data_IF_585241158280
#
_entry.id   IF_585241158280
#
_cell.length_a   1.000
_cell.length_b   1.000
_cell.length_c   1.000
_cell.angle_alpha   90.00
_cell.angle_beta   90.00
_cell.angle_gamma   90.00
#
_symmetry.space_group_name_H-M   'P 1'
#
loop_
_entity.id
_entity.type
_entity.pdbx_description
1 polymer ?
#
# COMPACT_ATOMS: atom_id res chain seq x y z
N UNK A 1 19.80 -20.65 17.85
CA UNK A 1 21.29 -19.61 17.83
C UNK A 1 20.39 -18.45 18.16
N UNK A 2 20.19 -18.35 19.39
CA UNK A 2 19.39 -16.58 19.93
C UNK A 2 20.70 -15.30 19.36
N UNK A 3 20.15 -14.59 18.34
CA UNK A 3 20.80 -14.30 17.43
C UNK A 3 21.09 -12.13 18.05
N UNK A 4 22.58 -12.17 18.40
CA UNK A 4 22.97 -10.93 18.37
C UNK A 4 22.62 -10.21 17.49
N UNK A 5 21.76 -8.88 17.87
CA UNK A 5 21.95 -7.36 16.67
C UNK A 5 22.93 -6.67 17.07
N UNK A 6 23.94 -6.63 16.61
CA UNK A 6 25.12 -5.36 16.83
C UNK A 6 24.65 -4.22 16.03
N UNK A 7 24.42 -2.94 16.99
CA UNK A 7 24.37 -1.52 16.31
C UNK A 7 24.99 -0.77 16.79
N UNK A 8 25.23 0.49 16.73
CA UNK A 8 26.15 1.78 16.99
C UNK A 8 25.04 2.46 17.58
N UNK A 9 25.35 2.69 18.86
CA UNK A 9 24.43 3.91 19.39
C UNK A 9 24.54 5.97 18.57
N UNK A 10 23.76 6.37 18.74
CA UNK A 10 24.16 8.20 18.28
C UNK A 10 25.32 8.63 18.67
N UNK A 11 25.67 8.11 20.27
CA UNK A 11 27.03 8.54 20.68
C UNK A 11 28.50 7.41 20.12
N UNK A 12 28.61 6.85 18.94
CA UNK A 12 29.21 6.21 18.20
C UNK A 12 29.56 4.81 19.28
N UNK A 13 28.92 4.30 20.32
CA UNK A 13 29.32 2.95 20.80
C UNK A 13 28.56 1.93 19.88
N UNK A 14 29.37 0.77 19.82
CA UNK A 14 28.93 -0.24 19.31
C UNK A 14 28.24 -1.09 20.51
N UNK A 15 26.92 -2.05 19.99
CA UNK A 15 26.29 -2.28 20.90
C UNK A 15 25.92 -3.68 20.76
N UNK A 16 26.22 -4.87 21.22
CA UNK A 16 25.28 -6.00 21.14
C UNK A 16 23.88 -5.98 22.06
N UNK A 17 22.69 -6.25 21.49
CA UNK A 17 21.39 -6.23 22.07
C UNK A 17 21.13 -7.89 21.25
N UNK A 18 20.33 -8.31 22.26
CA UNK A 18 20.11 -9.62 23.01
C UNK A 18 18.81 -9.90 23.87
N UNK A 19 17.54 -9.43 23.56
CA UNK A 19 16.10 -9.85 24.07
C UNK A 19 15.81 -11.07 24.97
N UNK A 20 15.68 -11.02 25.97
CA UNK A 20 15.29 -12.67 26.31
C UNK A 20 14.29 -13.49 26.13
N UNK A 21 13.31 -12.73 25.20
CA UNK A 21 11.84 -13.41 24.75
C UNK A 21 12.24 -12.29 23.56
N UNK A 22 11.87 -12.50 22.01
CA UNK A 22 11.81 -11.82 20.81
C UNK A 22 10.52 -10.91 20.80
N UNK A 23 10.44 -9.81 21.18
CA UNK A 23 9.61 -8.82 20.53
C UNK A 23 10.26 -7.77 19.86
N UNK A 24 9.27 -7.39 19.06
CA UNK A 24 9.91 -6.35 18.54
C UNK A 24 9.91 -4.79 19.79
N UNK A 25 10.75 -4.07 18.87
CA UNK A 25 10.96 -3.00 19.63
C UNK A 25 10.43 -1.38 19.24
N UNK A 26 9.94 -0.46 20.47
CA UNK A 26 8.75 0.66 19.30
C UNK A 26 10.01 1.72 20.34
N UNK A 27 9.54 2.62 19.48
CA UNK A 27 10.25 4.26 19.65
C UNK A 27 10.01 4.46 21.24
N UNK A 28 10.75 4.94 22.41
CA UNK A 28 10.71 4.80 23.77
C UNK A 28 10.72 3.68 24.78
N UNK A 29 11.01 2.68 23.34
CA UNK A 29 11.68 1.31 24.86
C UNK A 29 12.90 1.30 25.16
N UNK A 30 13.13 1.45 26.66
CA UNK A 30 14.03 1.60 27.45
C UNK A 30 14.85 0.65 27.47
N UNK A 31 16.09 0.09 26.79
CA UNK A 31 16.63 -1.49 26.45
C UNK A 31 17.58 -1.53 27.59
N UNK A 32 18.20 -0.37 28.16
CA UNK A 32 19.07 -0.72 28.96
C UNK A 32 18.95 1.10 29.91
N UNK A 33 19.64 1.26 31.08
CA UNK A 33 19.21 2.48 32.31
C UNK A 33 20.16 1.61 33.51
N UNK A 34 21.33 3.07 33.35
CA UNK A 34 22.21 2.65 34.80
C UNK A 34 22.11 4.21 35.54
N UNK A 35 22.93 3.92 36.61
CA UNK A 35 23.29 5.53 37.34
C UNK A 35 23.72 6.88 36.16
N UNK A 36 24.29 6.69 34.83
CA UNK A 36 24.95 7.55 34.30
C UNK A 36 24.73 7.44 32.60
N UNK A 37 24.00 6.47 32.20
CA UNK A 37 23.51 6.18 30.63
C UNK A 37 21.74 5.36 30.91
N UNK A 38 21.62 5.88 29.68
CA UNK A 38 20.24 5.23 29.35
C UNK A 38 20.48 5.05 27.26
N UNK A 39 19.56 3.91 27.09
CA UNK A 39 19.83 3.22 25.55
C UNK A 39 18.03 3.17 25.69
N UNK A 40 17.75 3.66 24.51
CA UNK A 40 16.35 4.23 24.18
C UNK A 40 16.25 3.93 22.96
N UNK A 41 15.24 3.06 22.32
CA UNK A 41 14.79 2.47 20.92
C UNK A 41 13.99 4.14 20.55
N UNK A 42 14.63 4.79 19.29
CA UNK A 42 14.19 5.94 19.03
C UNK A 42 14.13 5.39 17.23
N UNK A 43 13.06 5.89 16.68
CA UNK A 43 12.61 6.11 15.24
C UNK A 43 13.68 7.24 14.77
N UNK A 44 14.69 6.92 13.61
CA UNK A 44 15.17 7.77 12.85
C UNK A 44 14.47 8.61 12.31
N UNK A 45 14.58 10.22 12.23
CA UNK A 45 13.77 11.53 11.49
C UNK A 45 13.81 11.49 10.23
N UNK A 46 12.88 11.87 9.60
CA UNK A 46 13.07 11.71 7.99
C UNK A 46 13.39 13.26 8.07
N UNK A 47 14.25 13.65 6.88
CA UNK A 47 14.31 14.75 6.23
C UNK A 47 13.27 15.25 5.50
N UNK A 48 12.73 16.52 5.85
CA UNK A 48 11.63 17.05 5.40
C UNK A 48 12.11 18.68 4.72
N UNK A 49 10.83 18.74 3.49
CA UNK A 49 10.99 20.49 4.07
C UNK A 49 9.48 20.69 4.16
N UNK A 50 9.54 21.64 5.01
CA UNK A 50 8.30 22.65 5.57
C UNK A 50 7.91 23.45 4.89
N UNK A 51 7.20 23.71 4.12
CA UNK A 51 7.11 24.87 3.17
C UNK A 51 6.20 25.76 3.54
N UNK A 52 5.86 27.00 3.83
CA UNK A 52 5.12 27.48 4.46
C UNK A 52 4.58 28.58 3.69
N UNK A 53 3.43 28.36 2.50
CA UNK A 53 2.69 29.22 1.81
C UNK A 53 2.34 30.63 2.58
N UNK A 54 2.19 32.04 1.68
CA UNK A 54 2.12 33.00 2.66
C UNK A 54 0.22 33.08 2.19
N UNK A 55 -0.11 32.84 1.26
CA UNK A 55 -1.38 32.46 0.80
C UNK A 55 -2.13 31.14 0.30
N UNK A 56 -3.61 31.10 0.28
CA UNK A 56 -4.02 30.21 -0.39
C UNK A 56 -3.94 29.79 -2.22
N UNK A 57 -3.45 30.75 -3.03
CA UNK A 57 -2.77 31.02 -3.99
C UNK A 57 -1.74 30.61 -4.30
N UNK A 58 -0.49 30.53 -3.10
CA UNK A 58 0.63 30.14 -3.63
C UNK A 58 0.96 28.15 -2.92
N UNK A 59 -0.12 27.98 -2.04
CA UNK A 59 -0.13 26.92 -1.72
C UNK A 59 -0.88 26.22 -2.78
N UNK A 60 -1.94 26.60 -3.70
CA UNK A 60 -2.14 26.16 -4.86
C UNK A 60 -1.58 25.50 -6.17
N UNK A 61 -0.52 26.57 -6.38
CA UNK A 61 0.62 26.91 -7.00
C UNK A 61 1.25 25.54 -6.04
N UNK A 62 2.10 25.34 -5.39
CA UNK A 62 2.50 24.53 -4.97
C UNK A 62 2.31 23.19 -5.01
N UNK A 63 0.95 22.95 -4.56
CA UNK A 63 -0.08 21.59 -4.65
C UNK A 63 0.50 21.29 -6.17
N UNK A 64 -0.09 22.53 -7.13
CA UNK A 64 0.03 21.86 -8.49
C UNK A 64 1.71 21.34 -8.61
N UNK A 65 2.09 21.92 -9.05
CA UNK A 65 3.54 21.90 -9.24
C UNK A 65 4.35 20.15 -8.42
N UNK A 66 4.25 20.22 -7.17
CA UNK A 66 4.48 18.80 -6.48
C UNK A 66 3.41 17.77 -6.98
N UNK A 67 2.41 18.11 -7.10
CA UNK A 67 1.41 17.08 -7.67
C UNK A 67 2.09 16.69 -8.87
N UNK A 68 2.64 17.95 -9.91
CA UNK A 68 2.45 17.28 -11.15
C UNK A 68 4.30 16.61 -11.06
N UNK A 69 4.81 16.45 -10.35
CA UNK A 69 6.62 15.50 -9.49
C UNK A 69 6.21 14.06 -8.89
N UNK A 70 4.34 14.03 -8.58
CA UNK A 70 4.34 12.64 -8.03
C UNK A 70 4.95 12.45 -6.38
N UNK A 71 5.20 13.64 -5.68
CA UNK A 71 5.54 13.66 -4.66
C UNK A 71 4.85 14.09 -3.42
N UNK A 72 4.81 13.29 -2.48
CA UNK A 72 4.03 12.65 -1.22
C UNK A 72 3.90 14.40 -0.52
N UNK A 73 2.99 14.75 -0.23
CA UNK A 73 2.98 16.02 0.38
C UNK A 73 1.77 16.04 1.78
N UNK A 74 2.20 15.78 3.48
CA UNK A 74 1.41 16.02 4.11
C UNK A 74 1.20 17.55 4.60
N UNK A 75 -0.45 17.93 5.13
CA UNK A 75 -0.31 18.86 5.32
C UNK A 75 -0.90 19.07 7.06
N UNK A 76 -0.19 19.86 7.89
CA UNK A 76 -0.26 19.87 9.10
C UNK A 76 -0.48 21.63 9.53
N UNK A 77 -1.64 21.81 9.64
CA UNK A 77 -1.94 23.25 9.95
C UNK A 77 -2.08 24.17 8.54
N UNK A 78 -1.64 25.34 8.84
CA UNK A 78 -0.73 25.79 7.34
C UNK A 78 0.23 25.90 6.43
N UNK A 79 0.96 24.50 6.75
CA UNK A 79 2.37 23.89 6.66
C UNK A 79 1.98 22.78 5.69
N UNK A 80 2.39 22.70 4.54
CA UNK A 80 3.36 21.44 3.59
C UNK A 80 4.50 20.64 4.07
N UNK A 81 4.36 19.30 4.53
CA UNK A 81 5.68 18.53 4.43
C UNK A 81 5.81 17.74 3.27
N UNK A 82 6.94 17.52 2.72
CA UNK A 82 7.29 16.71 1.83
C UNK A 82 8.80 16.46 2.05
N UNK A 83 9.02 14.99 1.48
CA UNK A 83 10.29 14.37 1.79
C UNK A 83 11.63 15.57 1.14
N UNK A 84 12.48 15.42 1.41
CA UNK A 84 13.58 16.85 0.59
C UNK A 84 14.01 16.41 -0.34
N UNK A 85 13.87 16.84 -1.05
CA UNK A 85 14.60 16.88 -2.60
C UNK A 85 14.89 18.01 -3.07
N UNK A 86 16.25 17.90 -3.84
CA UNK A 86 17.33 19.30 -3.79
C UNK A 86 16.31 19.72 -5.54
N UNK A 87 15.51 19.36 -5.73
CA UNK A 87 14.85 19.90 -7.27
C UNK A 87 13.59 20.44 -6.80
N UNK A 88 12.99 20.41 -5.87
CA UNK A 88 12.05 20.89 -4.92
C UNK A 88 12.59 21.98 -4.05
N UNK A 89 13.64 22.29 -3.64
CA UNK A 89 14.03 23.02 -2.69
C UNK A 89 14.78 24.23 -4.00
N UNK A 90 14.69 23.89 -5.06
CA UNK A 90 15.25 24.80 -5.78
C UNK A 90 14.20 24.87 -6.98
N UNK A 91 12.56 24.76 -6.90
CA UNK A 91 11.59 25.17 -7.20
C UNK A 91 10.96 26.06 -6.26
N UNK A 92 11.51 25.93 -5.04
CA UNK A 92 10.48 27.00 -4.19
C UNK A 92 11.73 28.14 -3.88
N UNK A 93 12.55 27.89 -4.32
CA UNK A 93 13.92 29.13 -4.32
C UNK A 93 13.75 30.16 -5.85
N UNK A 94 12.92 29.23 -6.56
CA UNK A 94 12.82 29.87 -7.84
C UNK A 94 11.35 30.49 -7.77
N UNK A 95 10.21 30.14 -7.25
CA UNK A 95 9.32 30.65 -6.74
C UNK A 95 8.89 31.72 -5.70
N UNK A 96 10.26 31.66 -4.86
CA UNK A 96 10.32 32.80 -3.80
C UNK A 96 9.26 32.30 -2.39
N UNK A 97 9.15 30.93 -2.20
CA UNK A 97 8.32 30.62 -1.47
C UNK A 97 8.95 29.97 0.00
N UNK A 98 8.17 30.67 1.01
CA UNK A 98 8.82 29.76 2.46
C UNK A 98 9.19 28.84 2.70
N UNK A 99 10.39 27.89 2.74
CA UNK A 99 10.23 27.16 3.53
C UNK A 99 11.54 26.43 4.14
N UNK A 100 11.16 25.75 5.01
CA UNK A 100 12.43 25.39 6.15
C UNK A 100 12.60 23.74 5.19
N UNK A 101 14.15 23.51 6.22
CA UNK A 101 14.37 21.94 5.90
C UNK A 101 14.58 21.83 7.18
N UNK A 102 14.01 20.79 7.94
CA UNK A 102 13.89 19.71 9.06
C UNK A 102 14.06 18.27 8.71
N UNK A 103 14.49 18.04 10.07
CA UNK A 103 14.58 16.31 10.62
C UNK A 103 13.62 16.03 11.53
N UNK A 104 12.36 15.88 11.28
CA UNK A 104 10.92 15.56 11.72
C UNK A 104 10.49 13.87 11.39
N UNK A 105 9.88 13.00 12.72
CA UNK A 105 9.31 12.23 12.45
C UNK A 105 7.92 11.83 12.04
N UNK A 106 7.44 11.31 11.32
CA UNK A 106 6.29 10.86 10.14
C UNK A 106 5.93 9.18 11.12
N UNK A 107 4.50 9.34 11.14
CA UNK A 107 3.57 8.48 11.14
C UNK A 107 3.01 8.09 10.29
N UNK A 108 3.22 7.42 9.21
CA UNK A 108 2.66 7.47 7.62
C UNK A 108 1.01 6.45 7.61
N UNK A 109 0.31 7.08 6.77
CA UNK A 109 -0.88 6.39 6.49
C UNK A 109 -1.26 6.11 5.44
N UNK A 110 -0.41 6.12 4.67
CA UNK A 110 -0.35 5.30 3.39
C UNK A 110 0.07 4.18 3.52
N UNK A 111 -0.57 3.08 3.18
CA UNK A 111 -0.08 1.70 3.23
C UNK A 111 0.52 1.09 1.89
N UNK A 112 1.92 0.67 1.90
CA UNK A 112 2.75 1.21 0.64
C UNK A 112 3.15 -0.58 0.19
N UNK A 113 1.85 -0.76 -0.46
CA UNK A 113 1.50 -2.51 -1.01
C UNK A 113 1.66 -2.44 -3.08
N UNK A 114 2.50 -0.97 -3.07
CA UNK A 114 2.94 -0.84 -4.74
C UNK A 114 1.63 -1.44 -5.45
N UNK A 115 0.73 -1.34 -5.72
CA UNK A 115 -0.31 -1.69 -5.93
C UNK A 115 -0.63 -0.53 -7.46
N UNK A 116 0.09 0.77 -6.85
CA UNK A 116 -0.10 1.73 -8.24
C UNK A 116 0.99 1.92 -9.69
N UNK A 117 1.54 0.13 -9.54
CA UNK A 117 2.46 0.55 -10.58
C UNK A 117 1.88 -0.38 -11.73
N UNK A 118 0.38 -1.02 -11.46
CA UNK A 118 0.18 -1.89 -12.44
C UNK A 118 -1.67 -1.27 -12.47
N UNK A 119 -2.22 -1.11 -13.87
CA UNK A 119 -3.30 -0.42 -14.35
C UNK A 119 -4.40 -2.03 -15.00
N UNK A 120 -3.09 -3.04 -15.68
CA UNK A 120 -4.22 -4.29 -15.66
C UNK A 120 -4.46 -4.48 -17.19
N UNK A 121 -3.54 -3.72 -18.01
CA UNK A 121 -3.86 -3.38 -19.37
C UNK A 121 -4.60 -2.51 -19.77
N UNK A 122 -5.14 -1.63 -18.96
CA UNK A 122 -5.71 0.01 -19.15
C UNK A 122 -4.78 0.52 -19.87
N UNK A 123 -3.17 0.37 -19.81
CA UNK A 123 -2.54 1.58 -20.48
C UNK A 123 -2.84 1.13 -21.83
N UNK A 124 -2.89 -0.20 -22.02
CA UNK A 124 -2.66 -0.77 -23.86
C UNK A 124 -4.30 0.04 -24.67
N UNK A 125 -5.63 -0.15 -23.91
CA UNK A 125 -6.72 1.10 -24.93
C UNK A 125 -6.50 2.60 -24.27
N UNK A 126 -5.74 3.06 -23.35
CA UNK A 126 -5.21 4.56 -23.85
C UNK A 126 -4.52 4.67 -24.65
N UNK A 127 -3.38 3.66 -24.35
CA UNK A 127 -2.41 4.22 -25.76
C UNK A 127 -3.37 3.90 -27.36
N UNK A 128 -3.95 2.64 -27.49
CA UNK A 128 -5.01 2.82 -28.53
C UNK A 128 -6.25 3.57 -28.90
N UNK A 129 -6.55 4.76 -27.70
CA UNK A 129 -7.31 5.44 -27.92
C UNK A 129 -9.15 5.29 -28.05
N UNK A 130 -8.63 3.79 -27.06
CA UNK A 130 -10.56 3.29 -26.60
C UNK A 130 -10.40 3.98 -25.77
N UNK A 131 -10.23 4.11 -25.03
CA UNK A 131 -10.38 4.43 -23.09
C UNK A 131 -9.83 5.71 -22.97
N UNK A 132 -10.63 7.13 -23.14
CA UNK A 132 -9.52 8.58 -23.30
C UNK A 132 -10.60 9.34 -22.59
N UNK A 133 -11.58 9.04 -22.35
CA UNK A 133 -12.43 10.20 -21.02
C UNK A 133 -13.14 9.17 -20.12
N UNK A 134 -14.05 9.98 -19.14
CA UNK A 134 -14.31 9.54 -18.39
C UNK A 134 -15.86 8.42 -18.49
N UNK A 135 -16.29 8.53 -19.55
CA UNK A 135 -17.54 7.58 -19.74
C UNK A 135 -16.65 6.31 -20.09
N UNK A 136 -15.88 6.39 -21.35
CA UNK A 136 -15.04 5.36 -21.95
C UNK A 136 -14.40 4.23 -20.84
N UNK A 137 -13.87 5.02 -19.71
CA UNK A 137 -12.86 4.52 -18.78
C UNK A 137 -13.95 4.03 -17.58
N UNK A 138 -14.91 4.76 -17.51
CA UNK A 138 -16.25 3.72 -16.69
C UNK A 138 -16.84 2.51 -16.82
N UNK A 139 -16.86 2.90 -18.51
CA UNK A 139 -17.40 1.59 -19.73
C UNK A 139 -16.24 0.01 -19.52
N UNK A 140 -14.71 0.64 -19.65
CA UNK A 140 -13.61 -0.01 -19.05
C UNK A 140 -13.86 -0.90 -17.72
N UNK A 141 -13.52 0.10 -16.76
CA UNK A 141 -14.14 -0.18 -15.36
C UNK A 141 -14.94 -1.30 -15.03
N UNK A 142 -16.46 -1.08 -15.49
CA UNK A 142 -16.98 -2.03 -15.34
C UNK A 142 -16.76 -3.24 -15.35
N UNK A 143 -16.92 -3.49 -17.38
CA UNK A 143 -16.20 -4.77 -17.62
C UNK A 143 -15.00 -5.34 -16.86
N UNK A 144 -14.13 -4.88 -16.34
CA UNK A 144 -12.79 -5.29 -15.46
C UNK A 144 -13.19 -5.33 -14.09
N UNK A 145 -14.14 -4.63 -13.42
CA UNK A 145 -15.04 -5.11 -12.38
C UNK A 145 -15.59 -6.53 -12.20
N UNK A 146 -16.33 -6.58 -13.24
CA UNK A 146 -17.89 -7.33 -13.95
C UNK A 146 -17.16 -9.18 -13.91
N UNK A 147 -16.19 -8.87 -14.97
CA UNK A 147 -15.39 -10.04 -15.56
C UNK A 147 -14.26 -10.51 -14.92
N UNK A 148 -13.41 -9.59 -14.01
CA UNK A 148 -12.07 -10.29 -13.87
C UNK A 148 -12.24 -9.96 -12.43
N UNK A 149 -12.00 -8.64 -11.85
CA UNK A 149 -11.81 -8.81 -10.76
C UNK A 149 -12.71 -9.28 -9.44
N UNK A 150 -13.78 -8.79 -9.50
CA UNK A 150 -14.99 -9.86 -8.80
C UNK A 150 -14.67 -11.26 -8.41
N UNK A 151 -14.40 -12.02 -10.11
CA UNK A 151 -14.41 -13.79 -10.16
C UNK A 151 -13.35 -14.17 -10.16
N UNK A 152 -12.13 -12.82 -10.26
CA UNK A 152 -10.98 -13.70 -9.82
C UNK A 152 -10.21 -13.46 -8.02
N UNK A 153 -10.08 -11.93 -7.88
CA UNK A 153 -9.52 -11.63 -6.49
C UNK A 153 -10.67 -12.15 -5.51
N UNK A 154 -12.30 -11.26 -6.00
CA UNK A 154 -13.02 -11.54 -5.15
C UNK A 154 -13.77 -12.45 -4.34
N UNK A 155 -13.55 -13.56 -5.43
CA UNK A 155 -13.97 -14.89 -5.49
C UNK A 155 -12.71 -15.73 -4.66
N UNK A 156 -11.65 -15.45 -4.29
CA UNK A 156 -10.75 -15.52 -4.05
C UNK A 156 -10.43 -15.23 -2.46
N UNK A 157 -10.65 -14.27 -2.35
CA UNK A 157 -10.24 -13.78 -1.24
C UNK A 157 -11.82 -14.38 -0.51
N UNK A 158 -12.97 -14.54 -0.45
CA UNK A 158 -13.96 -15.13 -0.09
C UNK A 158 -14.28 -16.78 0.27
N UNK A 159 -13.52 -17.59 -0.59
CA UNK A 159 -12.52 -18.99 -0.74
C UNK A 159 -11.58 -19.57 0.54
N UNK A 160 -10.69 -18.36 0.10
CA UNK A 160 -9.65 -18.12 1.46
C UNK A 160 -10.16 -17.97 2.81
N UNK A 161 -11.03 -16.48 2.85
CA UNK A 161 -11.38 -16.44 4.08
C UNK A 161 -11.95 -17.85 4.88
N UNK A 162 -13.04 -18.31 4.15
CA UNK A 162 -13.72 -19.55 4.59
C UNK A 162 -12.77 -20.72 4.64
N UNK A 163 -11.91 -21.11 3.83
CA UNK A 163 -10.93 -21.80 4.11
C UNK A 163 -9.74 -21.44 5.51
N UNK A 164 -9.80 -20.45 6.19
CA UNK A 164 -8.92 -19.83 6.97
C UNK A 164 -10.07 -20.02 8.29
N UNK A 165 -11.54 -20.02 8.23
CA UNK A 165 -11.89 -20.39 9.25
C UNK A 165 -12.50 -21.74 9.83
N UNK A 166 -11.96 -22.51 8.37
CA UNK A 166 -12.39 -23.99 9.01
C UNK A 166 -10.45 -24.77 9.10
N UNK A 167 -9.65 -23.64 9.27
CA UNK A 167 -8.19 -24.03 8.97
C UNK A 167 -7.67 -25.16 7.99
N UNK A 168 -8.46 -25.24 6.97
CA UNK A 168 -7.98 -25.54 5.86
C UNK A 168 -6.94 -24.65 4.74
N UNK A 169 -6.00 -24.74 5.52
CA UNK A 169 -4.50 -24.01 4.64
C UNK A 169 -4.21 -24.80 3.50
N UNK A 170 -4.22 -25.85 2.71
CA UNK A 170 -4.28 -26.71 1.78
C UNK A 170 -5.14 -25.74 0.87
N UNK A 171 -6.68 -25.60 0.97
CA UNK A 171 -7.10 -24.57 0.23
C UNK A 171 -6.19 -23.14 -0.68
N UNK A 172 -6.05 -23.04 0.30
CA UNK A 172 -5.37 -21.30 0.26
C UNK A 172 -4.51 -21.42 -0.39
N UNK A 173 -3.37 -22.82 -0.34
CA UNK A 173 -2.36 -22.98 -1.10
C UNK A 173 -2.75 -23.40 -2.80
N UNK A 174 -3.68 -24.12 -2.69
CA UNK A 174 -4.55 -24.57 -3.97
C UNK A 174 -4.67 -23.08 -4.65
N UNK A 175 -5.71 -22.01 -3.72
CA UNK A 175 -5.70 -20.69 -4.51
C UNK A 175 -4.79 -19.53 -5.00
N UNK A 176 -3.92 -19.91 -4.44
CA UNK A 176 -2.82 -18.87 -4.63
C UNK A 176 -2.22 -19.51 -6.18
N UNK A 177 -1.83 -20.77 -6.12
CA UNK A 177 -1.41 -21.86 -7.56
C UNK A 177 -2.71 -21.24 -8.75
N UNK A 178 -3.73 -21.59 -8.27
CA UNK A 178 -4.92 -21.09 -9.23
C UNK A 178 -4.85 -19.67 -9.77
N UNK A 179 -5.28 -18.86 -8.63
CA UNK A 179 -4.83 -17.64 -9.57
C UNK A 179 -3.55 -17.20 -10.59
N UNK A 180 -2.74 -17.54 -9.87
CA UNK A 180 -1.59 -17.58 -10.86
C UNK A 180 -1.26 -18.22 -12.46
N UNK A 181 -2.01 -19.52 -11.95
CA UNK A 181 -1.95 -20.12 -13.34
C UNK A 181 -3.21 -19.89 -14.24
N UNK A 182 -4.38 -19.47 -13.64
CA UNK A 182 -5.06 -18.15 -14.79
C UNK A 182 -4.75 -17.22 -15.41
N UNK A 183 -3.69 -16.27 -14.71
CA UNK A 183 -3.22 -15.19 -14.99
C UNK A 183 -2.09 -15.70 -16.12
N UNK A 184 -2.66 -15.50 -17.80
CA UNK A 184 -1.86 -15.67 -18.31
C UNK A 184 -1.18 -14.87 -19.10
N UNK A 185 -1.22 -13.65 -19.12
CA UNK A 185 -0.22 -12.33 -19.31
C UNK A 185 0.83 -12.71 -18.34
N UNK A 186 2.26 -12.84 -18.89
CA UNK A 186 3.76 -12.67 -18.08
C UNK A 186 3.78 -11.60 -17.66
N UNK A 187 3.56 -10.60 -17.73
CA UNK A 187 3.60 -9.27 -16.93
C UNK A 187 2.80 -8.97 -15.70
N UNK A 188 1.50 -8.94 -16.08
CA UNK A 188 0.36 -8.64 -15.27
C UNK A 188 0.68 -9.94 -13.97
N UNK A 189 1.12 -11.52 -14.44
CA UNK A 189 1.65 -12.62 -13.60
C UNK A 189 2.64 -12.09 -12.53
N UNK A 190 3.90 -11.67 -13.14
CA UNK A 190 5.19 -10.78 -12.06
C UNK A 190 4.55 -9.86 -11.58
N UNK A 191 3.87 -8.81 -12.03
CA UNK A 191 3.31 -7.57 -11.37
C UNK A 191 2.56 -7.78 -10.09
N UNK A 192 1.55 -9.17 -10.35
CA UNK A 192 1.10 -9.17 -8.47
C UNK A 192 1.77 -10.17 -7.77
N UNK A 193 2.53 -11.20 -8.17
CA UNK A 193 3.58 -11.70 -7.69
C UNK A 193 4.35 -10.57 -6.64
N UNK A 194 4.94 -9.87 -7.21
CA UNK A 194 5.87 -8.37 -6.96
C UNK A 194 4.66 -7.58 -5.69
N UNK A 195 3.99 -7.21 -5.87
CA UNK A 195 2.48 -6.94 -4.78
C UNK A 195 2.46 -7.57 -3.96
N UNK A 196 2.20 -8.98 -4.09
CA UNK A 196 2.53 -9.95 -3.19
C UNK A 196 3.22 -9.94 -2.22
N UNK A 197 4.34 -10.25 -2.62
CA UNK A 197 5.42 -10.37 -1.78
C UNK A 197 5.88 -8.97 -0.82
N UNK A 198 5.41 -7.79 -1.72
CA UNK A 198 5.78 -6.35 -0.80
C UNK A 198 4.51 -6.67 0.08
N UNK A 199 3.52 -6.59 0.08
CA UNK A 199 2.10 -6.75 0.83
C UNK A 199 2.65 -7.77 2.42
N UNK A 200 3.22 -8.76 1.62
CA UNK A 200 3.85 -9.94 2.88
C UNK A 200 4.82 -9.54 3.87
N UNK A 201 5.81 -8.85 3.28
CA UNK A 201 7.27 -8.22 3.96
C UNK A 201 6.28 -7.04 5.05
N UNK A 202 5.73 -6.41 4.08
CA UNK A 202 4.91 -5.48 4.87
C UNK A 202 3.92 -5.61 6.40
N UNK A 203 3.24 -6.83 6.18
CA UNK A 203 2.38 -7.12 6.59
C UNK A 203 3.28 -8.31 7.68
N UNK A 204 4.76 -8.90 7.56
CA UNK A 204 5.07 -9.36 8.33
C UNK A 204 5.75 -8.39 9.91
N UNK A 205 6.33 -6.87 9.23
CA UNK A 205 6.75 -6.29 9.95
C UNK A 205 5.83 -5.49 10.92
N UNK A 206 4.40 -5.62 10.82
CA UNK A 206 3.32 -4.38 11.14
C UNK A 206 2.60 -5.90 12.10
N UNK A 207 2.69 -6.75 11.92
CA UNK A 207 1.77 -7.82 12.49
C UNK A 207 2.41 -9.59 12.71
N UNK A 208 2.47 -9.84 13.96
CA UNK A 208 3.17 -11.16 14.15
C UNK A 208 1.97 -12.36 13.67
N UNK A 209 1.51 -12.70 12.41
CA UNK A 209 1.29 -13.37 11.86
C UNK A 209 1.71 -14.78 11.61
N UNK A 210 1.11 -16.21 12.32
CA UNK A 210 1.71 -17.38 11.54
C UNK A 210 1.72 -17.86 10.57
N UNK A 211 0.53 -17.25 9.82
CA UNK A 211 0.16 -18.11 8.43
C UNK A 211 0.61 -17.03 7.23
N UNK A 212 0.83 -16.01 7.87
CA UNK A 212 2.11 -14.93 6.98
C UNK A 212 3.54 -15.47 7.18
N UNK A 213 4.33 -15.95 8.14
CA UNK A 213 5.44 -16.26 8.18
C UNK A 213 5.13 -17.81 7.26
N UNK A 214 4.31 -18.54 7.25
CA UNK A 214 4.45 -19.87 6.85
C UNK A 214 4.24 -19.50 5.10
N UNK A 215 3.39 -18.39 4.21
CA UNK A 215 3.12 -18.31 3.54
C UNK A 215 4.06 -17.45 2.87
N UNK A 216 5.32 -17.01 3.25
CA UNK A 216 6.16 -16.18 2.92
C UNK A 216 7.40 -17.41 3.10
N UNK A 217 7.60 -18.47 3.59
CA UNK A 217 8.80 -19.48 3.26
C UNK A 217 8.03 -20.38 2.28
N UNK A 218 7.08 -20.47 2.27
CA UNK A 218 6.52 -21.15 0.72
C UNK A 218 6.48 -20.42 -0.48
N UNK A 219 6.78 -19.40 -0.09
CA UNK A 219 7.40 -18.50 -1.79
C UNK A 219 8.56 -18.49 -1.28
N UNK A 220 9.66 -18.70 -0.58
CA UNK A 220 10.73 -19.05 -0.59
C UNK A 220 11.14 -20.29 -0.95
N UNK A 221 10.62 -21.22 -0.95
CA UNK A 221 10.61 -22.57 -1.58
C UNK A 221 10.03 -22.68 -2.55
N UNK A 222 9.31 -22.09 -3.10
CA UNK A 222 9.16 -21.76 -4.63
C UNK A 222 7.61 -22.71 -4.78
N UNK A 223 6.92 -23.07 -3.24
CA UNK A 223 5.80 -24.26 -3.31
C UNK A 223 4.40 -23.08 -3.51
N UNK A 224 4.65 -22.03 -3.46
CA UNK A 224 3.36 -20.94 -3.67
C UNK A 224 4.19 -19.97 -4.00
N UNK A 225 3.12 -18.85 -5.07
CA UNK A 225 3.40 -17.72 -5.43
C UNK A 225 3.25 -16.55 -4.87
N UNK A 226 2.13 -15.80 -4.16
CA UNK A 226 2.21 -15.13 -3.70
C UNK A 226 0.82 -14.31 -4.30
N UNK A 227 0.27 -13.59 -3.94
CA UNK A 227 -1.14 -12.88 -4.44
C UNK A 227 -1.72 -11.76 -3.38
N UNK A 228 -1.77 -10.41 -3.87
CA UNK A 228 -2.23 -9.85 -3.05
C UNK A 228 -3.31 -9.64 -2.40
N UNK A 229 -4.26 -10.15 -2.35
CA UNK A 229 -5.87 -10.71 -2.35
C UNK A 229 -5.57 -11.80 -1.43
N UNK A 230 -4.75 -12.61 -1.80
CA UNK A 230 -4.85 -13.68 0.00
C UNK A 230 -4.25 -12.91 0.74
N UNK A 231 -3.11 -12.24 0.85
CA UNK A 231 -2.50 -11.64 1.96
C UNK A 231 -3.41 -10.68 2.47
N UNK A 232 -4.38 -9.72 1.65
CA UNK A 232 -5.14 -8.77 2.31
C UNK A 232 -6.13 -9.70 3.02
N UNK A 233 -6.89 -10.87 2.52
CA UNK A 233 -8.12 -11.32 3.34
C UNK A 233 -7.53 -12.29 4.37
N UNK A 234 -6.13 -13.17 4.69
CA UNK A 234 -4.92 -13.59 6.09
C UNK A 234 -5.44 -12.42 6.65
N UNK A 235 -5.02 -10.87 6.26
CA UNK A 235 -4.71 -10.21 7.34
C UNK A 235 -6.40 -9.83 7.74
N UNK A 236 -7.28 -9.29 6.76
CA UNK A 236 -8.72 -9.63 7.44
C UNK A 236 -9.18 -10.48 7.93
N UNK A 237 -8.57 -11.68 8.28
CA UNK A 237 -9.19 -12.78 8.85
C UNK A 237 -8.39 -12.42 10.33
N UNK A 238 -7.14 -12.28 10.21
CA UNK A 238 -6.22 -11.99 11.66
C UNK A 238 -6.65 -11.08 12.72
N UNK A 239 -7.47 -9.90 11.88
CA UNK A 239 -7.86 -8.92 12.42
C UNK A 239 -9.54 -8.97 12.88
N UNK A 240 -10.40 -10.05 12.81
CA UNK A 240 -11.39 -9.89 13.00
C UNK A 240 -12.14 -9.70 11.94
N UNK A 241 -12.55 -9.01 10.63
CA UNK A 241 -13.29 -8.44 10.13
C UNK A 241 -14.21 -9.50 9.52
N UNK A 242 -15.36 -9.13 9.08
CA UNK A 242 -16.29 -10.58 8.47
C UNK A 242 -15.26 -10.35 7.11
N UNK A 243 -15.68 -11.71 6.54
CA UNK A 243 -14.96 -12.39 5.02
C UNK A 243 -15.63 -10.97 3.94
N UNK A 244 -16.73 -10.67 4.24
CA UNK A 244 -17.93 -10.17 3.84
C UNK A 244 -16.86 -8.71 3.16
N UNK A 245 -16.58 -7.99 4.67
CA UNK A 245 -15.71 -6.59 4.61
C UNK A 245 -14.51 -6.75 3.99
N UNK A 246 -14.18 -7.59 4.49
CA UNK A 246 -12.36 -7.71 4.15
C UNK A 246 -12.65 -7.70 2.44
N UNK A 247 -13.42 -8.51 1.97
CA UNK A 247 -13.56 -8.66 0.30
C UNK A 247 -13.75 -7.17 -0.29
N UNK A 248 -14.65 -6.78 0.52
CA UNK A 248 -15.48 -5.49 0.05
C UNK A 248 -14.18 -4.21 0.05
N UNK A 249 -13.18 -3.86 1.25
CA UNK A 249 -12.43 -3.59 1.17
C UNK A 249 -11.43 -3.55 0.57
N UNK A 250 -10.73 -4.93 0.22
CA UNK A 250 -9.80 -5.41 -1.19
C UNK A 250 -10.28 -4.65 -2.03
N UNK A 251 -11.72 -4.79 -2.75
CA UNK A 251 -11.82 -4.72 -4.36
C UNK A 251 -12.40 -3.09 -4.49
N UNK A 252 -12.63 -2.11 -3.28
CA UNK A 252 -12.96 -0.72 -3.40
C UNK A 252 -11.44 -0.47 -3.04
N UNK A 253 -10.34 -1.10 -2.60
CA UNK A 253 -9.02 -0.23 -2.71
C UNK A 253 -8.31 -0.52 -3.71
N UNK A 254 -8.73 -1.56 -4.87
CA UNK A 254 -8.32 -1.62 -5.89
C UNK A 254 -9.03 -1.16 -7.07
N UNK A 255 -10.54 -0.66 -6.97
CA UNK A 255 -11.48 0.65 -7.74
C UNK A 255 -10.78 2.06 -7.24
N UNK A 256 -10.54 2.12 -6.19
CA UNK A 256 -9.79 3.57 -5.64
C UNK A 256 -8.20 3.88 -6.90
N UNK A 257 -7.77 2.88 -6.56
CA UNK A 257 -6.07 2.66 -7.31
C UNK A 257 -6.48 3.12 -8.56
N UNK A 258 -7.02 2.10 -9.38
CA UNK A 258 -7.21 1.99 -11.03
C UNK A 258 -8.03 3.27 -11.59
N UNK A 259 -8.92 4.02 -10.35
CA UNK A 259 -9.47 5.41 -10.66
C UNK A 259 -8.14 6.49 -10.77
N UNK A 260 -7.90 6.52 -9.50
CA UNK A 260 -6.51 7.41 -9.74
C UNK A 260 -5.81 7.24 -10.67
N UNK A 261 -5.25 5.75 -11.09
CA UNK A 261 -4.45 5.87 -12.15
C UNK A 261 -4.83 6.21 -13.83
N UNK A 262 -6.01 5.93 -13.84
CA UNK A 262 -7.30 6.84 -15.30
C UNK A 262 -6.94 8.13 -14.69
N UNK A 263 -7.22 8.82 -13.93
CA UNK A 263 -7.29 10.25 -13.59
C UNK A 263 -5.72 11.03 -14.19
N UNK A 264 -4.77 10.18 -13.79
CA UNK A 264 -3.58 10.40 -14.52
C UNK A 264 -2.94 10.22 -15.54
N UNK A 265 -3.63 8.99 -15.92
CA UNK A 265 -3.36 8.64 -17.54
C UNK A 265 -4.05 8.82 -18.62
N UNK A 266 -5.50 9.76 -18.21
CA UNK A 266 -6.84 9.86 -19.22
C UNK A 266 -6.78 11.51 -19.05
N UNK A 267 -5.56 12.22 -18.53
CA UNK A 267 -5.80 13.11 -17.81
C UNK A 267 -7.61 13.87 -17.55
N UNK A 268 -8.37 12.57 -16.31
CA UNK A 268 -9.10 13.21 -16.09
C UNK A 268 -9.29 14.04 -14.74
N UNK A 269 -10.21 15.30 -14.59
CA UNK A 269 -10.27 16.30 -13.34
C UNK A 269 -10.68 15.16 -11.91
N UNK A 270 -9.85 15.54 -11.25
CA UNK A 270 -10.09 14.75 -9.80
C UNK A 270 -11.66 14.73 -9.33
N UNK A 271 -12.05 15.78 -9.60
CA UNK A 271 -13.53 15.62 -9.28
C UNK A 271 -14.58 14.62 -10.12
N UNK A 272 -14.14 14.45 -11.30
CA UNK A 272 -14.36 13.27 -12.17
C UNK A 272 -13.85 12.02 -11.76
N UNK A 273 -12.75 11.78 -11.05
CA UNK A 273 -12.10 10.94 -10.59
C UNK A 273 -13.52 10.67 -9.26
N UNK A 274 -13.46 11.56 -8.19
CA UNK A 274 -14.70 11.35 -7.36
C UNK A 274 -15.85 10.71 -7.56
N UNK A 275 -16.10 11.34 -8.61
CA UNK A 275 -18.01 10.80 -9.04
C UNK A 275 -17.80 9.62 -9.53
N UNK A 276 -16.77 8.92 -10.17
CA UNK A 276 -16.23 7.52 -10.89
C UNK A 276 -16.30 6.51 -9.71
N UNK A 277 -15.64 6.79 -8.56
CA UNK A 277 -15.46 6.07 -7.46
C UNK A 277 -16.74 5.98 -6.44
N UNK A 278 -17.74 6.92 -6.20
CA UNK A 278 -19.33 7.07 -6.00
C UNK A 278 -19.61 6.46 -6.76
N UNK A 279 -19.75 6.45 -8.42
CA UNK A 279 -20.91 5.54 -9.14
C UNK A 279 -20.68 4.22 -8.76
N UNK A 280 -19.54 3.84 -8.80
CA UNK A 280 -19.16 2.30 -8.48
C UNK A 280 -19.48 1.58 -7.17
N UNK A 281 -19.36 2.24 -6.28
CA UNK A 281 -19.41 1.60 -4.96
C UNK A 281 -20.67 1.36 -4.67
N UNK A 282 -21.60 1.53 -4.79
CA UNK A 282 -23.23 0.55 -5.16
C UNK A 282 -22.98 -0.74 -5.75
N UNK A 283 -22.59 -0.92 -6.99
CA UNK A 283 -21.73 -2.14 -8.06
C UNK A 283 -21.01 -3.17 -7.33
N UNK A 284 -20.35 -2.88 -6.48
CA UNK A 284 -19.44 -3.28 -5.76
C UNK A 284 -20.17 -4.11 -4.17
N UNK A 285 -20.85 -3.54 -3.74
CA UNK A 285 -21.99 -4.01 -3.10
C UNK A 285 -22.96 -4.58 -3.58
N UNK A 286 -23.59 -4.74 -4.62
CA UNK A 286 -24.18 -5.97 -5.59
C UNK A 286 -23.60 -6.74 -5.74
N UNK A 287 -22.38 -6.84 -6.36
CA UNK A 287 -21.64 -7.82 -6.68
C UNK A 287 -21.41 -9.25 -5.87
N UNK A 288 -21.20 -8.13 -4.47
CA UNK A 288 -21.00 -9.49 -3.01
C UNK A 288 -22.11 -9.98 -2.81
N UNK A 289 -23.56 -9.22 -3.02
CA UNK A 289 -24.80 -10.05 -2.74
C UNK A 289 -24.94 -11.08 -3.90
N UNK A 290 -24.60 -11.08 -5.51
CA UNK A 290 -24.18 -12.32 -6.60
C UNK A 290 -23.30 -13.62 -6.14
N UNK A 291 -21.92 -13.45 -5.75
CA UNK A 291 -21.23 -14.53 -5.67
C UNK A 291 -21.88 -14.99 -4.15
N UNK A 292 -23.24 -15.22 -3.60
CA UNK A 292 -23.82 -16.04 -3.11
C UNK A 292 -24.00 -17.29 -3.37
N UNK A 293 -23.57 -17.63 -5.36
CA UNK A 293 -24.25 -18.66 -5.98
C UNK A 293 -22.80 -19.68 -6.05
#
# INVERSE_FOLDING_TARGET
MKRIQRVKTDHGKELGIRLKEARDLVAGDVLFMDENNMIIIDVLTDDLLIISPRSIMEMGIIAHQLGNRHLPAQFEGDDMLVQYDYLVAALLEELQIPYQREDRKLCDSNFPTGAFSHSYGLETYIQEGTVNNQVTFSTWLDVYLNEQLVYADGLASRIVYQALEKNRLEEVWKIDRMLTVQNLPRETREGTQRIGERMLKLVETLYNVPIITQYQERIKKKQSFGHPAIVFTIIGHYLKVSGRETTLYYLYSNLTSLVQNAVRAIPLGQTAGQKTIQQFQPLLVKQLKKSKA
#
